data_IF_424388977562
#
_entry.id   IF_424388977562
#
_cell.length_a   1.000
_cell.length_b   1.000
_cell.length_c   1.000
_cell.angle_alpha   90.00
_cell.angle_beta   90.00
_cell.angle_gamma   90.00
#
_symmetry.space_group_name_H-M   'P 1'
#
loop_
_entity.id
_entity.type
_entity.pdbx_description
1 polymer ?
#
# COMPACT_ATOMS: atom_id res chain seq x y z
N UNK A 1 -22.02 -20.09 26.39
CA UNK A 1 -20.70 -19.29 26.00
C UNK A 1 -20.06 -20.54 24.99
N UNK A 2 -19.68 -20.52 24.44
CA UNK A 2 -18.60 -21.29 23.85
C UNK A 2 -17.31 -20.08 22.79
N UNK A 3 -16.77 -20.15 23.15
CA UNK A 3 -15.71 -19.60 22.26
C UNK A 3 -14.77 -20.19 21.45
N UNK A 4 -15.22 -19.97 20.12
CA UNK A 4 -14.70 -20.90 18.78
C UNK A 4 -13.31 -19.72 19.00
N UNK A 5 -12.44 -20.01 19.27
CA UNK A 5 -11.04 -19.88 19.24
C UNK A 5 -10.66 -20.17 17.52
N UNK A 6 -10.73 -19.57 16.94
CA UNK A 6 -9.68 -19.95 15.56
C UNK A 6 -8.05 -20.39 15.31
N UNK A 7 -7.97 -21.64 15.20
CA UNK A 7 -6.59 -22.23 15.21
C UNK A 7 -5.80 -20.96 13.93
N UNK A 8 -4.97 -20.27 14.67
CA UNK A 8 -3.65 -19.85 12.84
C UNK A 8 -2.89 -21.12 13.08
N UNK A 9 -3.42 -21.50 11.30
CA UNK A 9 -2.61 -22.33 10.91
C UNK A 9 -1.01 -21.54 10.55
N UNK A 10 -0.38 -21.93 11.94
CA UNK A 10 0.86 -20.76 11.41
C UNK A 10 1.79 -21.91 10.13
N UNK A 11 2.10 -20.76 8.96
CA UNK A 11 3.11 -20.95 8.15
C UNK A 11 4.32 -21.71 8.78
N UNK A 12 4.66 -22.87 8.56
CA UNK A 12 5.78 -23.63 9.07
C UNK A 12 7.05 -22.64 8.38
N UNK A 13 7.63 -22.01 9.43
CA UNK A 13 9.01 -21.35 8.59
C UNK A 13 9.79 -22.73 8.39
N UNK A 14 10.18 -22.75 7.07
CA UNK A 14 10.82 -23.68 6.41
C UNK A 14 12.70 -23.38 7.00
N UNK A 15 12.80 -24.29 7.65
CA UNK A 15 14.66 -24.18 7.81
C UNK A 15 16.08 -23.71 6.91
N UNK A 16 15.34 -23.06 6.13
CA UNK A 16 16.28 -22.70 5.06
C UNK A 16 16.55 -21.05 5.31
N UNK A 17 17.29 -20.29 5.86
CA UNK A 17 17.81 -19.14 5.92
C UNK A 17 17.69 -18.04 4.51
N UNK A 18 17.00 -18.02 3.59
CA UNK A 18 17.09 -17.27 2.43
C UNK A 18 16.47 -16.33 2.59
N UNK A 19 17.29 -15.15 2.19
CA UNK A 19 16.82 -13.81 2.27
C UNK A 19 15.81 -13.51 1.02
N UNK A 20 14.52 -13.87 0.83
CA UNK A 20 13.97 -13.71 -0.58
C UNK A 20 12.53 -13.64 -0.60
N UNK A 21 12.12 -14.25 -0.02
CA UNK A 21 10.22 -14.78 -0.08
C UNK A 21 9.53 -13.92 1.13
N UNK A 22 9.36 -12.28 0.68
CA UNK A 22 8.46 -11.72 1.62
C UNK A 22 7.03 -12.58 1.40
N UNK A 23 7.43 -13.32 2.88
CA UNK A 23 5.65 -14.17 2.47
C UNK A 23 4.36 -12.95 2.87
N UNK A 24 3.60 -13.21 1.54
CA UNK A 24 2.52 -12.39 1.23
C UNK A 24 1.42 -12.61 2.21
N UNK A 25 1.50 -11.76 3.12
CA UNK A 25 0.74 -11.40 4.35
C UNK A 25 -0.89 -11.41 3.04
N UNK A 26 -1.86 -12.16 4.21
CA UNK A 26 -3.31 -12.03 3.05
C UNK A 26 -4.30 -11.12 3.67
N UNK A 27 -5.02 -10.46 3.39
CA UNK A 27 -5.99 -9.46 3.07
C UNK A 27 -6.64 -9.88 4.52
N UNK A 28 -7.31 -10.86 4.82
CA UNK A 28 -7.75 -11.45 6.15
C UNK A 28 -6.93 -10.61 7.05
N UNK A 29 -5.31 -10.94 6.89
CA UNK A 29 -4.49 -10.65 8.17
C UNK A 29 -4.55 -9.94 8.39
N UNK A 30 -3.88 -8.93 7.14
CA UNK A 30 -4.02 -7.41 7.91
C UNK A 30 -4.95 -7.16 8.13
N UNK A 31 -6.28 -7.03 7.20
CA UNK A 31 -7.77 -6.41 8.40
C UNK A 31 -7.93 -6.70 9.70
N UNK A 32 -7.72 -7.97 10.08
CA UNK A 32 -7.68 -8.55 11.81
C UNK A 32 -7.08 -7.74 12.48
N UNK A 33 -6.05 -7.14 12.06
CA UNK A 33 -5.29 -5.88 12.88
C UNK A 33 -5.82 -4.85 13.19
N UNK A 34 -6.61 -4.66 12.80
CA UNK A 34 -7.36 -3.16 13.26
C UNK A 34 -6.56 -2.08 13.30
N UNK A 35 -5.24 -2.06 12.63
CA UNK A 35 -4.35 -0.83 13.05
C UNK A 35 -4.88 0.52 12.65
N UNK A 36 -6.22 0.69 12.03
CA UNK A 36 -6.80 2.36 12.41
C UNK A 36 -7.81 2.49 13.54
N UNK A 37 -7.99 1.50 14.18
CA UNK A 37 -8.70 1.66 15.44
C UNK A 37 -7.67 1.64 16.77
N UNK A 38 -5.87 1.67 16.78
CA UNK A 38 -5.28 1.84 17.14
C UNK A 38 -4.01 2.74 17.69
N UNK A 39 -4.78 3.26 18.59
CA UNK A 39 -3.49 4.87 18.38
C UNK A 39 -2.21 5.08 18.62
N UNK A 40 -1.74 3.36 19.23
CA UNK A 40 0.01 3.08 19.05
C UNK A 40 0.38 2.80 17.70
N UNK A 41 -0.12 2.73 16.93
CA UNK A 41 0.11 2.30 15.63
C UNK A 41 -0.60 3.42 14.56
N UNK A 42 0.26 4.42 14.39
CA UNK A 42 0.61 5.61 13.78
C UNK A 42 1.05 5.55 12.18
N UNK A 43 1.76 4.22 12.22
CA UNK A 43 2.68 4.17 10.99
C UNK A 43 3.11 2.67 11.19
N UNK A 44 3.40 2.01 9.75
CA UNK A 44 4.17 0.65 9.57
C UNK A 44 4.76 0.92 8.37
N UNK A 45 5.97 0.08 8.25
CA UNK A 45 7.14 0.17 7.48
C UNK A 45 7.03 1.58 6.29
N UNK A 46 6.54 2.87 7.44
CA UNK A 46 7.09 4.14 6.54
C UNK A 46 8.63 4.41 6.49
N UNK A 47 8.95 5.21 5.93
CA UNK A 47 10.46 5.66 5.59
C UNK A 47 10.55 6.84 6.32
N UNK A 48 11.67 7.31 6.82
CA UNK A 48 11.97 8.30 7.55
C UNK A 48 11.79 9.28 7.21
N UNK A 49 11.17 10.86 7.74
CA UNK A 49 11.06 12.41 7.51
C UNK A 49 12.05 12.38 7.02
N UNK A 50 12.66 12.97 5.78
CA UNK A 50 13.01 13.57 4.84
C UNK A 50 12.69 14.92 4.05
N UNK A 51 13.68 16.21 3.93
CA UNK A 51 13.46 16.94 3.28
C UNK A 51 13.15 16.44 1.67
N UNK A 52 12.26 17.53 0.48
CA UNK A 52 12.11 16.74 -0.33
C UNK A 52 13.11 16.27 -1.16
N UNK A 53 12.71 15.67 -2.27
CA UNK A 53 14.08 14.87 -3.15
C UNK A 53 13.48 15.14 -4.33
N UNK A 54 14.22 15.78 -5.10
CA UNK A 54 14.05 15.57 -6.47
C UNK A 54 15.10 15.32 -7.69
N UNK A 55 16.00 14.18 -6.93
CA UNK A 55 17.25 13.19 -7.60
C UNK A 55 17.54 13.63 -8.66
N UNK A 56 17.89 15.15 -8.81
CA UNK A 56 18.13 15.46 -10.74
C UNK A 56 19.90 14.74 -10.85
N UNK A 57 20.37 14.76 -11.82
CA UNK A 57 21.18 13.95 -12.32
C UNK A 57 22.61 14.93 -13.25
N UNK A 58 22.16 16.15 -12.97
CA UNK A 58 23.22 17.14 -13.20
C UNK A 58 22.89 18.35 -12.10
N UNK A 59 24.18 19.11 -11.90
CA UNK A 59 23.80 20.74 -10.75
C UNK A 59 23.57 21.75 -11.73
N UNK A 60 22.91 21.93 -12.77
CA UNK A 60 22.59 22.91 -13.62
C UNK A 60 21.01 22.77 -13.52
N UNK A 61 20.55 21.50 -13.68
CA UNK A 61 19.15 21.56 -13.46
C UNK A 61 18.94 21.49 -12.14
N UNK A 62 19.62 21.25 -11.55
CA UNK A 62 19.26 21.09 -9.87
C UNK A 62 19.25 22.85 -9.08
N UNK A 63 19.94 23.36 -9.92
CA UNK A 63 20.39 25.23 -9.62
C UNK A 63 18.77 25.88 -10.03
N UNK A 64 18.98 25.48 -10.83
CA UNK A 64 17.19 25.95 -11.69
C UNK A 64 16.00 25.56 -11.42
N UNK A 65 16.17 24.52 -10.81
CA UNK A 65 14.80 23.91 -10.49
C UNK A 65 14.02 23.53 -10.97
N UNK A 66 14.79 22.96 -12.11
CA UNK A 66 14.17 21.84 -13.41
C UNK A 66 13.32 20.74 -12.71
N UNK A 67 12.54 20.39 -13.88
CA UNK A 67 11.32 19.12 -13.15
C UNK A 67 12.14 17.87 -13.63
N UNK A 68 12.62 16.81 -12.84
CA UNK A 68 13.80 15.81 -12.59
C UNK A 68 12.46 14.98 -13.45
N UNK A 69 13.49 14.02 -14.35
CA UNK A 69 12.86 13.44 -14.99
C UNK A 69 13.01 11.37 -13.89
N UNK A 70 13.80 11.71 -12.63
CA UNK A 70 13.46 10.60 -12.17
C UNK A 70 12.00 11.07 -10.81
N UNK A 71 11.34 11.99 -11.01
CA UNK A 71 10.28 12.00 -10.39
C UNK A 71 9.15 12.14 -11.61
N UNK A 72 8.20 11.29 -11.61
CA UNK A 72 7.17 11.18 -11.81
C UNK A 72 5.30 11.20 -11.06
N UNK A 73 4.67 12.13 -11.16
CA UNK A 73 3.73 12.66 -10.92
C UNK A 73 2.78 11.40 -11.37
N UNK A 74 1.73 11.00 -10.38
CA UNK A 74 0.47 9.89 -10.53
C UNK A 74 -0.67 10.60 -10.37
N UNK A 75 -0.69 11.77 -10.25
CA UNK A 75 -1.95 12.60 -11.11
C UNK A 75 -2.32 12.15 -11.96
N UNK A 76 -3.87 12.42 -12.03
CA UNK A 76 -4.96 11.97 -13.36
C UNK A 76 -6.20 11.38 -12.91
N UNK A 77 -6.82 10.45 -13.94
CA UNK A 77 -7.87 9.61 -13.72
C UNK A 77 -7.29 8.68 -13.36
N UNK A 78 -8.02 7.76 -12.01
CA UNK A 78 -8.14 6.88 -10.88
C UNK A 78 -9.79 5.83 -11.27
N UNK A 79 -9.32 4.92 -11.32
CA UNK A 79 -10.65 3.85 -10.98
C UNK A 79 -11.07 4.70 -9.88
N UNK A 80 -12.51 4.53 -9.70
CA UNK A 80 -13.26 5.33 -8.36
C UNK A 80 -13.62 3.59 -7.07
N UNK A 81 -13.43 4.70 -6.38
CA UNK A 81 -12.80 4.04 -4.89
C UNK A 81 -13.76 2.42 -4.47
N UNK A 82 -12.66 2.08 -4.31
CA UNK A 82 -12.91 0.62 -3.50
C UNK A 82 -13.62 1.05 -1.76
N UNK A 83 -14.01 1.92 -1.73
CA UNK A 83 -14.47 2.42 -0.01
C UNK A 83 -15.68 2.62 0.44
N UNK A 84 -16.25 1.95 1.10
CA UNK A 84 -17.47 1.67 2.04
C UNK A 84 -17.65 0.85 3.34
N UNK A 85 -16.53 -0.24 3.11
CA UNK A 85 -15.94 -1.41 4.04
C UNK A 85 -14.85 -2.01 3.62
N UNK A 86 -14.16 -1.65 4.85
CA UNK A 86 -12.79 -2.38 4.96
C UNK A 86 -13.20 -3.85 4.53
N UNK A 87 -14.08 -4.62 5.27
CA UNK A 87 -14.52 -5.74 4.27
C UNK A 87 -15.12 -6.28 2.93
N UNK A 88 -15.62 -5.40 2.31
CA UNK A 88 -16.27 -5.28 1.37
C UNK A 88 -14.91 -5.63 0.24
N UNK A 89 -13.69 -5.06 0.33
CA UNK A 89 -12.79 -4.79 -0.78
C UNK A 89 -11.75 -5.95 -1.54
N UNK A 90 -12.05 -6.85 -0.92
CA UNK A 90 -11.32 -8.24 -1.79
C UNK A 90 -11.09 -8.24 -3.25
N UNK A 91 -11.82 -7.37 -3.63
CA UNK A 91 -11.91 -7.18 -5.36
C UNK A 91 -10.61 -6.83 -5.34
N UNK A 92 -10.15 -5.33 -4.62
CA UNK A 92 -9.50 -4.41 -5.43
C UNK A 92 -7.93 -4.71 -5.41
N UNK A 93 -7.78 -5.41 -4.56
CA UNK A 93 -5.96 -5.79 -4.19
C UNK A 93 -5.63 -7.16 -4.94
N UNK A 94 -6.56 -7.50 -5.81
CA UNK A 94 -6.18 -8.65 -6.95
C UNK A 94 -5.36 -8.28 -8.27
N UNK A 95 -4.17 -8.47 -8.93
CA UNK A 95 -3.30 -7.73 -9.75
C UNK A 95 -4.13 -7.77 -10.82
N UNK A 96 -5.13 -9.10 -11.34
CA UNK A 96 -6.22 -9.38 -12.53
C UNK A 96 -7.10 -9.11 -12.67
N UNK A 97 -7.56 -8.37 -11.54
CA UNK A 97 -9.48 -8.10 -11.46
C UNK A 97 -9.29 -6.93 -12.92
N UNK A 98 -10.25 -6.67 -13.51
CA UNK A 98 -10.18 -5.98 -14.92
C UNK A 98 -11.38 -4.81 -14.08
N UNK A 99 -11.03 -3.47 -14.18
CA UNK A 99 -11.86 -2.53 -13.40
C UNK A 99 -12.75 -1.50 -14.67
N UNK A 100 -13.17 -2.13 -15.69
CA UNK A 100 -13.55 -1.57 -16.51
C UNK A 100 -14.84 -0.94 -16.66
N UNK A 101 -15.17 -1.41 -15.31
CA UNK A 101 -17.00 -0.97 -14.99
C UNK A 101 -17.36 -0.03 -14.55
N UNK A 102 -16.37 0.43 -13.81
CA UNK A 102 -15.98 1.71 -13.25
C UNK A 102 -15.62 3.13 -13.65
N UNK A 103 -16.62 4.00 -13.30
CA UNK A 103 -16.18 5.49 -13.96
C UNK A 103 -15.02 6.29 -12.99
N UNK A 104 -13.86 6.77 -14.06
CA UNK A 104 -12.92 6.78 -13.21
C UNK A 104 -13.32 8.24 -12.34
N UNK A 105 -12.07 8.96 -11.58
CA UNK A 105 -12.54 10.08 -10.76
C UNK A 105 -10.90 10.71 -10.99
N UNK A 106 -10.79 12.26 -10.94
CA UNK A 106 -9.73 12.96 -11.11
C UNK A 106 -8.73 13.02 -9.36
N UNK A 107 -7.40 12.24 -9.58
CA UNK A 107 -6.96 12.59 -8.48
C UNK A 107 -6.46 13.77 -8.67
N UNK A 108 -5.88 14.42 -7.39
CA UNK A 108 -6.34 14.91 -6.10
C UNK A 108 -7.44 15.36 -5.96
N UNK A 109 -8.66 14.83 -5.17
CA UNK A 109 -10.33 15.31 -5.30
C UNK A 109 -10.25 14.76 -3.82
N UNK A 110 -11.22 15.95 -2.48
CA UNK A 110 -11.77 15.84 -1.88
C UNK A 110 -12.84 14.42 -1.62
#
# INVERSE_FOLDING_TARGET
MTMITPSLHACKVDSRGSPGTRARISLAVVLQRRDWENPGVTQLNRLAAHPPFASWRNSEEARTDRPSQQLRSLNGEWPPDAVFSPYASVRYFTPHMVHSQYKSALMPHS
#
